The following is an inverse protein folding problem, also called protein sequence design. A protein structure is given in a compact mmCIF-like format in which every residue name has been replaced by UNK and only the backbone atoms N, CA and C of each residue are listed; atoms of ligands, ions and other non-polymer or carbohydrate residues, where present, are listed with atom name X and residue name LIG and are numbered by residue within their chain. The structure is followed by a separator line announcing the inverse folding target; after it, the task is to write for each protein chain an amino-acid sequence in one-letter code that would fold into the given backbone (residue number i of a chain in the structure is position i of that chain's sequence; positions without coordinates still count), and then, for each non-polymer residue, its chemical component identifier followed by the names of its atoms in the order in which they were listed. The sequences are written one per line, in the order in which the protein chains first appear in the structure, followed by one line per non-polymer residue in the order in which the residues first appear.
data_IF_580298437350
#
_entry.id   IF_580298437350
#
_cell.length_a   1.000
_cell.length_b   1.000
_cell.length_c   1.000
_cell.angle_alpha   90.00
_cell.angle_beta   90.00
_cell.angle_gamma   90.00
#
_symmetry.space_group_name_H-M   'P 1'
#
loop_
_entity.id
_entity.type
_entity.pdbx_description
1 polymer ?
#
# COMPACT_ATOMS: atom_id res chain seq x y z
N UNK A 1 -2.86 13.30 18.90
CA UNK A 1 -2.47 11.82 19.38
C UNK A 1 -1.63 11.33 18.79
N UNK A 2 -0.52 11.28 19.62
CA UNK A 2 0.70 10.89 18.52
C UNK A 2 0.72 8.78 18.73
N UNK A 3 0.05 8.27 17.60
CA UNK A 3 -0.24 7.10 17.75
C UNK A 3 1.33 6.33 17.80
N UNK A 4 0.98 5.55 18.52
CA UNK A 4 2.57 4.60 18.83
C UNK A 4 2.35 3.46 17.88
N UNK A 5 2.89 3.38 17.19
CA UNK A 5 2.70 2.74 15.62
C UNK A 5 3.69 1.22 16.52
N UNK A 6 4.53 1.60 17.58
CA UNK A 6 4.81 0.22 17.62
C UNK A 6 3.95 -0.99 18.86
N UNK A 7 2.58 -1.03 18.84
CA UNK A 7 1.23 -1.50 19.19
C UNK A 7 0.52 -2.48 18.27
N UNK A 8 1.32 -2.10 16.41
CA UNK A 8 -0.05 -2.39 15.41
C UNK A 8 0.95 -3.69 14.11
N UNK A 9 0.66 -4.16 13.94
CA UNK A 9 1.34 -5.51 13.14
C UNK A 9 1.21 -4.99 11.73
N UNK A 10 0.30 -3.83 11.69
CA UNK A 10 0.44 -3.78 9.89
C UNK A 10 -0.05 -2.25 9.39
N UNK A 11 0.09 -1.58 8.75
CA UNK A 11 -0.94 -0.57 8.54
C UNK A 11 -2.38 -0.58 8.47
N UNK A 12 -2.81 -1.54 8.21
CA UNK A 12 -4.38 -1.50 7.66
C UNK A 12 -4.44 -2.26 9.42
N UNK A 13 -4.08 -2.59 10.53
CA UNK A 13 -4.24 -2.86 11.60
C UNK A 13 -4.22 -1.37 12.35
N UNK A 14 -3.70 -0.48 12.06
CA UNK A 14 -3.50 1.00 12.26
C UNK A 14 -4.90 1.19 11.82
N UNK A 15 -5.05 1.32 10.67
CA UNK A 15 -6.46 2.10 10.00
C UNK A 15 -7.74 1.64 10.81
N UNK A 16 -7.89 0.48 11.31
CA UNK A 16 -8.99 -0.36 11.35
C UNK A 16 -9.20 -0.03 13.18
N UNK A 17 -7.99 0.15 13.87
CA UNK A 17 -7.80 0.62 15.37
C UNK A 17 -8.46 2.22 15.31
N UNK A 18 -7.82 2.93 14.58
CA UNK A 18 -7.61 4.21 14.74
C UNK A 18 -9.27 4.58 13.90
N UNK A 19 -10.25 3.85 13.19
CA UNK A 19 -11.16 3.94 12.74
C UNK A 19 -12.26 3.47 14.18
N UNK A 20 -11.66 2.72 14.60
CA UNK A 20 -12.90 2.76 16.29
C UNK A 20 -12.69 3.57 16.95
N UNK A 21 -11.23 3.98 17.44
CA UNK A 21 -11.06 5.19 18.08
C UNK A 21 -11.34 6.98 16.97
N UNK A 22 -10.82 7.21 16.60
CA UNK A 22 -11.03 8.65 16.00
C UNK A 22 -12.43 8.57 15.28
N UNK A 23 -13.24 7.68 15.14
CA UNK A 23 -15.06 7.26 14.46
C UNK A 23 -15.23 8.44 13.84
N UNK A 24 -15.44 9.08 14.16
CA UNK A 24 -16.08 11.10 13.33
C UNK A 24 -15.67 11.58 12.85
N UNK A 25 -13.84 11.89 13.60
CA UNK A 25 -12.98 12.59 12.81
C UNK A 25 -12.93 12.48 11.66
N UNK A 26 -12.43 13.95 11.08
CA UNK A 26 -12.19 13.95 9.87
C UNK A 26 -10.37 12.73 9.36
N UNK A 27 -11.19 11.86 8.30
CA UNK A 27 -9.74 11.05 7.90
C UNK A 27 -9.13 11.68 6.33
N UNK A 28 -9.99 11.60 5.44
CA UNK A 28 -9.55 11.99 4.01
C UNK A 28 -10.81 12.74 4.03
N UNK A 29 -9.94 14.13 3.03
CA UNK A 29 -10.35 15.30 2.62
C UNK A 29 -10.93 14.96 1.00
N UNK A 30 -11.52 15.23 0.34
CA UNK A 30 -12.54 15.14 -0.98
C UNK A 30 -13.42 16.89 -1.59
N UNK A 31 -12.90 17.26 -2.79
CA UNK A 31 -13.21 18.25 -3.04
C UNK A 31 -14.75 17.98 -3.78
N UNK A 32 -15.91 18.81 -3.42
CA UNK A 32 -16.80 18.84 -3.94
C UNK A 32 -17.48 19.95 -4.05
N UNK A 33 -17.66 20.25 -5.37
CA UNK A 33 -18.52 21.46 -5.82
C UNK A 33 -17.42 22.99 -5.15
N UNK A 34 -15.88 22.60 -5.41
CA UNK A 34 -15.52 23.71 -5.38
C UNK A 34 -14.65 24.18 -3.22
N UNK A 35 -15.79 23.18 -2.24
CA UNK A 35 -15.38 23.00 -0.95
C UNK A 35 -14.68 21.85 -0.87
N UNK A 36 -14.04 21.84 0.29
CA UNK A 36 -13.19 20.38 0.62
C UNK A 36 -14.38 20.03 1.95
N UNK A 37 -14.61 18.67 2.03
CA UNK A 37 -15.55 17.89 2.40
C UNK A 37 -14.43 16.62 3.05
N UNK A 38 -14.48 17.09 4.36
CA UNK A 38 -13.96 15.72 4.65
C UNK A 38 -15.05 14.42 4.39
N UNK A 39 -14.28 12.61 4.48
CA UNK A 39 -14.60 11.91 4.82
C UNK A 39 -14.23 11.75 6.00
N UNK A 40 -14.71 11.37 7.34
CA UNK A 40 -14.60 10.47 8.71
C UNK A 40 -13.66 9.21 8.65
N UNK A 41 -13.07 8.98 9.75
CA UNK A 41 -12.69 7.42 9.82
C UNK A 41 -13.78 6.30 9.66
N UNK A 42 -15.04 6.56 10.00
CA UNK A 42 -15.89 5.31 10.53
C UNK A 42 -16.98 5.35 8.73
N UNK A 43 -17.02 6.79 7.62
CA UNK A 43 -17.01 6.34 6.97
C UNK A 43 -16.33 5.82 5.71
N UNK A 44 -15.38 6.10 5.82
CA UNK A 44 -14.40 5.07 4.97
C UNK A 44 -14.28 3.84 5.51
N UNK A 45 -13.68 3.44 6.71
CA UNK A 45 -14.31 2.22 7.06
C UNK A 45 -15.38 1.75 6.13
N UNK A 46 -16.59 1.72 6.68
CA UNK A 46 -17.60 1.59 6.34
C UNK A 46 -17.27 1.34 4.64
N UNK A 47 -16.85 2.83 3.82
CA UNK A 47 -16.78 2.07 2.30
C UNK A 47 -16.10 1.11 1.95
N UNK A 48 -14.66 0.88 2.85
CA UNK A 48 -14.30 -0.50 2.38
C UNK A 48 -14.75 -1.80 2.49
N UNK A 49 -15.65 -1.85 4.34
CA UNK A 49 -16.49 -2.87 4.03
C UNK A 49 -17.63 -3.12 3.15
N UNK A 50 -18.07 -1.90 2.49
CA UNK A 50 -19.27 -2.15 1.57
C UNK A 50 -18.39 -2.83 0.56
N UNK A 51 -17.69 -2.83 0.35
CA UNK A 51 -16.50 -3.11 -0.96
C UNK A 51 -16.82 -4.92 -1.38
N UNK A 52 -16.97 -5.06 0.22
CA UNK A 52 -16.85 -7.27 0.57
C UNK A 52 -15.11 -7.13 0.29
N UNK A 53 -14.01 -5.85 0.92
CA UNK A 53 -13.05 -6.16 1.31
C UNK A 53 -12.81 -6.57 2.41
N UNK A 54 -12.16 -7.92 2.76
CA UNK A 54 -11.70 -8.83 3.98
C UNK A 54 -10.11 -8.38 4.29
N UNK A 55 -9.98 -7.86 5.29
CA UNK A 55 -8.51 -7.94 6.35
C UNK A 55 -8.17 -9.33 6.53
N UNK A 56 -6.99 -9.52 5.72
CA UNK A 56 -6.13 -10.90 6.63
C UNK A 56 -4.85 -10.25 7.30
N UNK A 57 -4.87 -10.97 8.85
CA UNK A 57 -3.68 -10.82 9.04
C UNK A 57 -3.16 -12.00 9.59
N UNK A 58 -2.23 -12.13 10.18
CA UNK A 58 -1.27 -13.07 10.78
C UNK A 58 -1.76 -13.44 12.25
N UNK A 59 -2.03 -14.34 12.67
CA UNK A 59 -2.33 -14.40 14.18
C UNK A 59 -1.32 -15.15 15.26
N UNK A 60 -0.48 -14.13 15.17
CA UNK A 60 0.68 -14.36 15.71
C UNK A 60 0.96 -12.87 16.56
N UNK A 61 1.19 -12.80 17.83
CA UNK A 61 1.55 -11.81 18.53
C UNK A 61 3.39 -11.01 18.29
N UNK A 62 3.34 -10.76 17.33
CA UNK A 62 4.56 -10.03 16.60
C UNK A 62 4.79 -8.39 16.37
N UNK A 63 5.75 -7.71 17.01
CA UNK A 63 5.38 -6.92 16.55
C UNK A 63 6.71 -6.46 14.96
N UNK A 64 5.83 -6.08 14.16
CA UNK A 64 6.82 -5.91 13.03
C UNK A 64 6.84 -4.44 12.80
N UNK A 65 6.81 -3.54 13.74
CA UNK A 65 7.29 -2.01 12.92
C UNK A 65 8.82 -1.62 13.33
N UNK A 66 8.75 -1.27 12.80
CA UNK A 66 10.01 0.13 12.77
C UNK A 66 10.09 1.18 13.18
N UNK A 67 10.99 1.80 13.66
CA UNK A 67 11.04 3.40 14.00
C UNK A 67 11.14 4.75 12.37
N UNK A 68 11.77 3.77 11.38
CA UNK A 68 12.16 4.24 9.84
C UNK A 68 10.32 4.00 8.94
N UNK A 69 9.35 3.92 9.34
CA UNK A 69 7.82 2.89 9.11
C UNK A 69 8.13 2.38 7.92
N UNK A 70 9.44 1.21 7.77
CA UNK A 70 9.27 0.08 6.76
C UNK A 70 9.18 -1.14 7.87
N UNK A 71 8.82 -2.62 7.12
CA UNK A 71 8.51 -3.90 8.41
C UNK A 71 9.73 -3.85 8.66
N UNK A 72 9.78 -4.45 9.47
CA UNK A 72 10.90 -5.09 11.03
C UNK A 72 11.29 -6.49 10.11
N UNK A 73 12.44 -7.04 9.81
CA UNK A 73 12.76 -8.39 9.90
C UNK A 73 11.63 -9.22 10.50
N UNK A 74 10.64 -9.93 10.30
CA UNK A 74 10.24 -10.79 11.51
C UNK A 74 10.56 -12.31 11.51
N UNK A 75 10.53 -12.80 12.57
CA UNK A 75 10.33 -14.04 12.84
C UNK A 75 10.42 -15.25 11.89
N UNK A 76 10.72 -16.24 11.95
CA UNK A 76 10.97 -17.50 11.01
C UNK A 76 9.38 -17.64 11.00
N UNK A 77 9.13 -17.89 12.43
CA UNK A 77 7.62 -18.75 12.85
C UNK A 77 6.54 -17.62 12.19
N UNK A 78 6.59 -15.94 12.25
CA UNK A 78 5.96 -15.01 11.43
C UNK A 78 5.72 -15.48 10.00
N UNK A 79 6.89 -15.29 9.60
CA UNK A 79 7.12 -15.55 8.06
C UNK A 79 6.54 -16.80 7.82
N UNK A 80 6.85 -17.89 8.13
CA UNK A 80 6.14 -18.71 7.76
C UNK A 80 4.52 -19.02 7.70
N UNK A 81 4.36 -18.43 9.26
CA UNK A 81 2.15 -18.18 8.96
C UNK A 81 1.98 -17.14 7.97
N UNK A 82 2.44 -16.21 7.72
CA UNK A 82 2.20 -15.68 6.58
C UNK A 82 2.58 -16.11 5.27
N UNK A 83 3.27 -16.83 4.83
CA UNK A 83 3.15 -17.58 3.55
C UNK A 83 2.88 -18.73 3.64
N UNK A 84 1.86 -18.84 4.40
CA UNK A 84 1.10 -20.38 4.75
C UNK A 84 -0.38 -19.44 4.41
N UNK A 85 -0.81 -18.29 4.76
CA UNK A 85 -1.63 -17.44 4.49
C UNK A 85 -1.59 -17.46 3.05
N UNK A 86 -1.05 -16.59 2.60
CA UNK A 86 -0.93 -16.35 1.15
C UNK A 86 -1.25 -17.53 0.38
N UNK A 87 -0.33 -18.50 1.00
CA UNK A 87 -0.79 -20.08 -0.35
C UNK A 87 -2.06 -20.44 -0.16
N UNK A 88 -3.06 -20.17 1.01
CA UNK A 88 -4.49 -20.40 1.43
C UNK A 88 -4.88 -19.26 0.24
N UNK A 89 -4.39 -18.46 0.46
CA UNK A 89 -5.45 -17.54 -0.81
C UNK A 89 -5.38 -17.51 -2.09
N UNK A 90 -3.90 -18.15 -2.08
CA UNK A 90 -3.88 -18.46 -3.73
C UNK A 90 -4.89 -19.38 -4.52
N UNK A 91 -5.68 -20.14 -3.56
CA UNK A 91 -6.98 -21.08 -4.00
C UNK A 91 -7.67 -20.37 -4.36
N UNK A 92 -8.30 -19.35 -3.85
CA UNK A 92 -9.78 -18.59 -4.25
C UNK A 92 -9.66 -17.47 -4.80
N UNK A 93 -8.46 -16.56 -5.47
CA UNK A 93 -8.49 -15.42 -5.87
C UNK A 93 -8.21 -15.12 -7.24
N UNK A 94 -8.48 -14.64 -7.98
CA UNK A 94 -8.00 -14.70 -9.44
C UNK A 94 -7.40 -13.62 -10.15
N UNK A 95 -7.12 -12.51 -9.12
CA UNK A 95 -6.23 -11.69 -8.99
C UNK A 95 -5.59 -11.01 -8.14
N UNK A 96 -3.84 -11.69 -7.96
CA UNK A 96 -2.84 -10.59 -7.26
C UNK A 96 -2.31 -9.51 -7.68
N UNK A 97 -2.40 -8.10 -6.96
CA UNK A 97 -1.68 -7.21 -6.82
C UNK A 97 -0.26 -7.30 -6.13
N UNK A 98 1.06 -7.61 -6.20
CA UNK A 98 1.77 -6.95 -4.98
C UNK A 98 2.48 -5.88 -5.04
N UNK A 99 2.94 -4.81 -4.13
CA UNK A 99 3.77 -4.03 -4.05
C UNK A 99 4.25 -3.60 -2.77
N UNK A 100 4.90 -5.03 -2.29
CA UNK A 100 5.96 -4.50 -1.32
C UNK A 100 7.39 -4.70 -1.78
N UNK A 101 7.54 -2.74 -1.26
CA UNK A 101 8.94 -2.37 -1.93
C UNK A 101 9.32 -2.16 -0.87
N UNK A 102 10.93 -2.26 -0.45
CA UNK A 102 11.96 -1.56 0.35
C UNK A 102 13.04 -0.42 -0.46
N UNK A 103 12.98 0.62 -0.22
CA UNK A 103 13.83 1.51 -1.27
C UNK A 103 15.57 1.26 -1.39
N UNK A 104 16.32 0.89 -2.11
CA UNK A 104 17.32 0.39 -1.97
C UNK A 104 17.54 -1.07 -2.05
N UNK A 105 17.02 -1.98 -1.45
CA UNK A 105 16.98 -3.12 -1.25
C UNK A 105 16.24 -4.18 -2.53
N UNK A 106 16.12 -5.51 -2.31
CA UNK A 106 15.48 -6.39 -3.49
C UNK A 106 13.86 -6.59 -2.76
N UNK A 107 12.89 -6.42 -3.43
CA UNK A 107 11.94 -7.34 -2.99
C UNK A 107 11.62 -8.08 -2.39
N UNK A 108 10.70 -8.41 -1.09
CA UNK A 108 10.73 -9.67 -0.56
C UNK A 108 10.08 -10.91 -1.57
N UNK A 109 10.17 -12.04 -1.47
CA UNK A 109 9.40 -13.07 -1.86
C UNK A 109 8.53 -13.18 -1.38
N UNK A 110 7.03 -13.10 -1.81
CA UNK A 110 6.09 -13.16 -1.06
C UNK A 110 5.15 -14.63 -1.76
N UNK A 111 4.97 -14.77 -3.22
CA UNK A 111 4.30 -15.44 -4.02
C UNK A 111 5.23 -16.67 -4.50
N UNK A 112 5.77 -17.43 -3.89
CA UNK A 112 6.17 -18.71 -4.85
C UNK A 112 5.81 -19.19 -6.02
N UNK A 113 6.90 -20.01 -6.67
CA UNK A 113 6.34 -20.91 -7.94
C UNK A 113 5.24 -21.85 -7.90
N UNK A 114 5.44 -22.66 -6.03
CA UNK A 114 3.92 -23.23 -5.64
C UNK A 114 2.82 -22.75 -5.73
N UNK A 115 2.82 -21.27 -5.06
CA UNK A 115 1.48 -20.44 -5.33
C UNK A 115 0.94 -20.14 -6.38
N UNK A 116 1.76 -19.98 -7.37
CA UNK A 116 1.80 -20.17 -9.13
C UNK A 116 1.21 -21.00 -9.40
N UNK A 117 1.13 -22.19 -8.91
CA UNK A 117 0.97 -23.64 -9.44
C UNK A 117 -0.68 -24.26 -8.84
N UNK A 118 -0.87 -23.32 -7.66
CA UNK A 118 -2.16 -23.26 -6.96
C UNK A 118 -3.51 -22.65 -7.70
N UNK A 119 -2.59 -21.49 -8.10
CA UNK A 119 -3.70 -20.65 -9.12
C UNK A 119 -4.24 -21.25 -10.21
N UNK A 120 -5.79 -20.54 -10.31
CA UNK A 120 -6.48 -20.86 -11.26
C UNK A 120 -5.88 -20.57 -12.58
N UNK A 121 -6.13 -21.14 -13.79
CA UNK A 121 -5.65 -20.55 -15.14
C UNK A 121 -6.47 -19.82 -15.17
N UNK A 122 -5.85 -19.18 -15.82
CA UNK A 122 -6.76 -17.95 -16.08
C UNK A 122 -6.59 -16.36 -15.13
N UNK A 123 -6.00 -16.76 -14.02
CA UNK A 123 -5.64 -15.76 -13.56
C UNK A 123 -4.32 -14.67 -13.37
N UNK A 124 -4.27 -13.76 -12.77
CA UNK A 124 -2.94 -12.66 -12.97
C UNK A 124 -2.42 -12.34 -11.74
N UNK A 125 -1.26 -12.34 -11.98
CA UNK A 125 -0.28 -11.80 -11.09
C UNK A 125 0.61 -10.30 -11.30
N UNK A 126 0.30 -9.09 -10.86
CA UNK A 126 0.29 -7.89 -11.35
C UNK A 126 1.62 -7.30 -9.91
N UNK A 127 2.65 -7.55 -10.28
CA UNK A 127 3.93 -6.90 -9.47
C UNK A 127 5.10 -5.72 -10.04
N UNK A 128 4.07 -4.65 -9.10
CA UNK A 128 4.29 -3.48 -8.53
C UNK A 128 5.95 -3.27 -8.07
N UNK A 129 6.56 -4.40 -7.26
CA UNK A 129 8.30 -4.63 -6.81
C UNK A 129 9.21 -5.14 -8.53
N UNK A 130 8.87 -5.26 -9.65
CA UNK A 130 9.48 -5.81 -10.51
C UNK A 130 10.82 -5.66 -10.42
N UNK A 131 10.88 -3.90 -10.62
CA UNK A 131 11.99 -3.42 -10.76
C UNK A 131 13.17 -3.42 -10.23
N UNK A 132 12.58 -4.53 -8.99
CA UNK A 132 13.94 -4.48 -7.57
C UNK A 132 13.50 -6.21 -7.35
N UNK A 133 13.43 -6.65 -8.50
CA UNK A 133 13.39 -8.04 -8.41
C UNK A 133 12.16 -8.99 -8.15
N UNK A 134 11.09 -7.83 -8.29
CA UNK A 134 9.96 -8.72 -7.64
C UNK A 134 9.34 -9.40 -6.45
N UNK A 135 8.04 -9.29 -5.77
CA UNK A 135 7.34 -10.25 -5.24
C UNK A 135 7.30 -12.02 -5.54
N UNK A 136 6.88 -11.89 -6.54
CA UNK A 136 6.73 -13.18 -7.32
C UNK A 136 7.68 -13.86 -7.47
N UNK A 137 8.34 -15.22 -7.18
CA UNK A 137 8.98 -15.78 -7.40
C UNK A 137 9.35 -16.08 -9.30
N UNK A 138 8.37 -16.29 -9.68
CA UNK A 138 8.51 -16.06 -11.63
C UNK A 138 8.37 -14.78 -12.25
N UNK A 139 8.29 -13.47 -11.52
CA UNK A 139 8.14 -12.26 -12.17
C UNK A 139 9.76 -12.03 -12.80
N UNK A 140 9.72 -11.36 -14.50
CA UNK A 140 10.90 -11.25 -14.74
C UNK A 140 10.44 -9.74 -14.97
N UNK A 141 11.40 -8.84 -15.03
CA UNK A 141 11.74 -7.72 -14.98
C UNK A 141 11.55 -7.17 -16.43
N UNK A 142 10.05 -6.26 -16.90
CA UNK A 142 9.62 -5.84 -18.12
C UNK A 142 9.01 -6.49 -19.09
N UNK A 143 8.34 -7.89 -18.67
CA UNK A 143 8.30 -9.05 -19.03
C UNK A 143 7.15 -9.60 -18.78
N UNK A 144 6.28 -10.22 -19.66
CA UNK A 144 4.47 -10.98 -19.23
C UNK A 144 5.17 -12.20 -19.30
N UNK A 145 5.27 -12.91 -18.29
CA UNK A 145 5.77 -14.51 -18.32
C UNK A 145 4.46 -15.43 -17.76
N UNK A 146 3.79 -16.21 -18.19
CA UNK A 146 3.19 -17.52 -18.36
C UNK A 146 3.86 -18.44 -17.70
N UNK A 147 2.70 -19.21 -16.62
CA UNK A 147 3.60 -20.22 -16.37
C UNK A 147 1.34 -21.03 -15.42
N UNK A 148 1.43 -22.19 -16.21
CA UNK A 148 0.21 -22.95 -16.35
C UNK A 148 -1.01 -22.41 -16.41
N UNK A 149 -1.25 -21.42 -17.05
CA UNK A 149 -2.62 -20.64 -17.36
C UNK A 149 -2.40 -19.51 -16.47
N UNK A 150 -1.47 -19.04 -15.78
CA UNK A 150 -1.07 -18.24 -14.89
C UNK A 150 -0.17 -16.69 -15.71
N UNK A 151 -0.87 -15.77 -16.15
CA UNK A 151 -0.28 -14.52 -16.20
C UNK A 151 0.57 -13.39 -14.77
N UNK A 152 1.70 -13.75 -15.07
CA UNK A 152 2.81 -12.37 -14.06
C UNK A 152 3.13 -11.47 -15.52
N UNK A 153 2.59 -9.74 -14.24
CA UNK A 153 3.29 -9.37 -15.26
C UNK A 153 4.28 -8.17 -14.59
N UNK A 154 5.54 -7.88 -14.72
CA UNK A 154 6.45 -7.29 -14.40
C UNK A 154 6.58 -6.42 -14.96
N UNK A 155 6.21 -5.41 -15.52
CA UNK A 155 6.00 -4.43 -16.16
C UNK A 155 6.62 -3.05 -14.72
N UNK A 156 7.81 -2.50 -15.88
CA UNK A 156 8.18 -1.27 -14.57
C UNK A 156 7.81 -0.15 -14.74
N UNK A 157 7.38 0.44 -15.81
CA UNK A 157 6.93 1.58 -16.82
C UNK A 157 5.02 1.36 -16.35
N UNK A 158 4.27 1.20 -15.85
CA UNK A 158 2.70 0.95 -15.53
C UNK A 158 2.89 2.66 -15.22
N UNK A 159 2.91 3.64 -14.23
CA UNK A 159 2.64 4.93 -14.66
C UNK A 159 2.54 5.20 -16.03
N UNK A 160 3.57 5.74 -16.84
CA UNK A 160 4.01 5.65 -18.37
C UNK A 160 2.64 5.26 -19.41
N UNK A 161 2.30 3.93 -18.81
CA UNK A 161 0.77 3.25 -19.75
C UNK A 161 -0.11 3.74 -19.50
N UNK A 162 -0.47 4.61 -18.46
CA UNK A 162 -1.64 5.54 -18.18
C UNK A 162 -1.20 7.30 -18.05
N UNK A 163 -0.72 7.57 -18.38
CA UNK A 163 -0.03 8.82 -18.57
C UNK A 163 -0.99 10.05 -18.11
N UNK A 164 -1.80 10.36 -18.38
CA UNK A 164 -2.90 11.25 -18.11
C UNK A 164 -3.24 11.04 -16.69
N UNK A 165 -3.65 9.83 -16.48
CA UNK A 165 -4.08 9.84 -15.02
C UNK A 165 -3.00 9.75 -13.95
N UNK A 166 -1.74 9.43 -14.44
CA UNK A 166 -0.45 9.29 -13.67
C UNK A 166 -0.24 10.48 -13.51
N UNK A 167 -0.19 12.07 -14.62
CA UNK A 167 0.26 13.05 -14.36
C UNK A 167 -0.69 14.02 -13.54
N UNK A 168 -2.29 13.81 -13.26
CA UNK A 168 -2.94 14.14 -12.84
C UNK A 168 -2.36 13.91 -11.42
N UNK A 169 -2.24 12.98 -11.26
CA UNK A 169 -2.38 12.42 -9.41
C UNK A 169 -0.98 12.84 -9.16
N UNK A 170 -0.34 13.32 -9.62
CA UNK A 170 1.47 13.75 -9.47
C UNK A 170 1.02 15.49 -9.50
N UNK A 171 0.34 15.54 -10.25
CA UNK A 171 0.10 17.24 -10.53
C UNK A 171 -0.91 17.51 -8.81
N UNK A 172 -1.58 16.81 -8.84
CA UNK A 172 -2.57 16.89 -7.32
C UNK A 172 -1.76 17.00 -6.15
N UNK A 173 -0.47 16.06 -5.77
CA UNK A 173 0.43 16.13 -4.78
C UNK A 173 0.92 17.29 -5.24
N UNK A 174 1.39 17.83 -6.49
CA UNK A 174 2.70 18.76 -5.97
C UNK A 174 1.26 20.24 -5.98
N UNK A 175 0.28 20.69 -5.87
CA UNK A 175 -0.38 21.24 -5.44
C UNK A 175 -0.76 21.54 -4.26
N UNK A 176 -1.02 20.23 -3.44
CA UNK A 176 -1.41 20.29 -2.38
C UNK A 176 0.18 20.41 -1.36
N UNK A 177 1.58 19.96 -1.80
CA UNK A 177 2.62 20.78 -1.05
C UNK A 177 2.78 22.54 -1.52
N UNK A 178 2.27 22.70 -2.56
CA UNK A 178 2.32 24.54 -2.32
C UNK A 178 1.27 24.90 -1.90
N UNK A 179 -0.13 24.56 -1.32
CA UNK A 179 -1.35 24.68 -0.75
C UNK A 179 -0.19 24.96 0.79
N UNK A 180 0.09 23.36 1.45
CA UNK A 180 1.26 23.24 2.59
C UNK A 180 2.60 24.60 2.97
N UNK A 181 2.43 24.71 2.14
CA UNK A 181 4.31 26.49 1.69
C UNK A 181 3.85 27.50 1.54
N UNK A 182 2.37 27.75 1.32
CA UNK A 182 1.61 29.12 1.37
C UNK A 182 0.69 29.28 2.33
N UNK A 183 0.09 28.49 3.49
CA UNK A 183 -0.98 28.00 4.11
C UNK A 183 -1.69 29.50 4.68
N UNK A 184 -1.13 31.04 4.19
CA UNK A 184 -2.06 32.02 4.04
C UNK A 184 -2.63 32.85 3.02
N UNK A 185 -2.04 32.01 1.92
CA UNK A 185 -2.32 32.38 0.73
C UNK A 185 -1.41 34.17 0.36
N UNK A 186 -1.06 33.76 0.80
CA UNK A 186 -0.44 35.82 0.55
C UNK A 186 0.96 35.87 -0.31
N UNK A 187 1.65 34.51 -1.27
CA UNK A 187 2.85 34.21 -2.16
C UNK A 187 3.54 34.16 -0.91
N UNK A 188 3.80 34.42 0.02
CA UNK A 188 5.25 33.94 0.92
C UNK A 188 5.33 32.20 1.89
N UNK A 189 6.28 31.70 0.96
CA UNK A 189 6.65 30.59 1.52
C UNK A 189 6.89 30.49 2.69
N UNK A 190 6.29 29.64 3.75
CA UNK A 190 6.53 29.18 5.03
C UNK A 190 6.37 27.95 5.33
N UNK A 191 8.28 27.43 5.78
CA UNK A 191 8.45 26.04 5.53
C UNK A 191 8.57 25.53 7.35
N UNK A 192 7.71 25.42 7.49
CA UNK A 192 6.79 24.43 8.58
C UNK A 192 7.57 22.74 8.85
N UNK A 193 8.89 23.35 9.54
CA UNK A 193 9.55 22.35 9.91
C UNK A 193 8.92 20.91 10.29
N UNK A 194 8.01 21.29 11.93
CA UNK A 194 7.22 20.92 12.69
C UNK A 194 6.18 19.60 12.02
N UNK A 195 5.75 19.88 10.57
CA UNK A 195 5.09 19.12 9.53
C UNK A 195 6.46 18.14 8.60
N UNK A 196 5.35 16.54 9.11
CA UNK A 196 6.51 15.65 8.50
C UNK A 196 6.52 15.22 7.23
N UNK A 197 5.84 16.59 6.38
CA UNK A 197 5.53 15.98 4.54
C UNK A 197 6.73 16.74 4.38
N UNK A 198 6.68 18.41 4.88
CA UNK A 198 7.69 19.37 4.87
C UNK A 198 9.32 18.95 5.22
N UNK A 199 9.16 18.51 6.47
CA UNK A 199 10.34 17.86 7.01
C UNK A 199 11.01 17.01 6.01
N UNK A 200 10.35 15.85 5.59
CA UNK A 200 10.91 15.13 4.81
C UNK A 200 11.18 15.02 3.32
N UNK A 201 10.59 16.26 3.09
CA UNK A 201 11.13 16.97 1.88
C UNK A 201 12.44 17.72 1.63
N UNK A 202 12.75 18.05 2.82
CA UNK A 202 13.81 19.16 2.87
C UNK A 202 14.95 18.42 3.49
#
# INVERSE_FOLDING_TARGET
MIVNFDEFNSIPGIFYHQANDLKDQPYLWKKENDKYVSLSWSQVKEQVESLGAQFLTVKLDEDGSSADGYAKVMSKEFIDAEMSLFKEQCKDVDIIITTALIPGKKAPKLITKEMVDILKPGSVIVDLASQQGGNCELCKRDEIVESNGVKIIGYTDLPSRLPSQSSELYANNLYHIMDELTPNNDGIIDINMDDDVIRGMT
#
